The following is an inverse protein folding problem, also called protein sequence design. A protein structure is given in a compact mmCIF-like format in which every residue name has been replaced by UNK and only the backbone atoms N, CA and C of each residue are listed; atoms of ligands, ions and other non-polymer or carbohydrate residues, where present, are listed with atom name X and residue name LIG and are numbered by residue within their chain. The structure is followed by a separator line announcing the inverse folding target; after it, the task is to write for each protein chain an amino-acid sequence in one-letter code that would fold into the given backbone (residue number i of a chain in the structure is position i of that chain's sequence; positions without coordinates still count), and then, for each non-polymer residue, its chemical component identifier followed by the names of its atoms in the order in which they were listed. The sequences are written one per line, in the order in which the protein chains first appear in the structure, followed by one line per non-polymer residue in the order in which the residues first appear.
data_IF_382459022997
#
_entry.id   IF_382459022997
#
_cell.length_a   1.000
_cell.length_b   1.000
_cell.length_c   1.000
_cell.angle_alpha   90.00
_cell.angle_beta   90.00
_cell.angle_gamma   90.00
#
_symmetry.space_group_name_H-M   'P 1'
#
loop_
_entity.id
_entity.type
_entity.pdbx_description
1 polymer ?
#
# COMPACT_ATOMS: atom_id res chain seq x y z
N UNK A 1 10.27 18.08 21.70
CA UNK A 1 9.68 17.36 20.62
C UNK A 1 8.72 16.35 21.82
N UNK A 2 7.12 16.08 21.08
CA UNK A 2 6.37 15.67 22.10
C UNK A 2 6.50 14.51 21.02
N UNK A 3 6.96 13.11 21.63
CA UNK A 3 7.05 11.81 20.55
C UNK A 3 6.22 11.42 20.79
N UNK A 4 5.02 11.59 21.58
CA UNK A 4 3.76 10.82 21.62
C UNK A 4 2.67 11.33 20.79
N UNK A 5 2.84 12.50 20.27
CA UNK A 5 2.11 13.31 19.48
C UNK A 5 2.70 13.20 17.93
N UNK A 6 3.89 12.90 18.11
CA UNK A 6 4.55 12.60 16.42
C UNK A 6 4.30 11.16 15.99
N UNK A 7 3.76 10.15 17.11
CA UNK A 7 3.65 8.59 16.72
C UNK A 7 2.33 8.58 16.54
N UNK A 8 1.38 9.88 16.58
CA UNK A 8 -0.05 9.88 16.80
C UNK A 8 -0.23 10.07 15.28
N UNK A 9 0.35 11.45 14.75
CA UNK A 9 0.33 12.05 13.73
C UNK A 9 0.85 11.20 12.22
N UNK A 10 1.82 10.26 12.81
CA UNK A 10 2.60 9.04 11.84
C UNK A 10 1.25 9.03 11.67
N UNK A 11 0.90 7.92 12.51
CA UNK A 11 -0.57 6.29 12.28
C UNK A 11 -1.61 7.05 11.69
N UNK A 12 -2.22 8.21 11.97
CA UNK A 12 -3.14 8.94 11.29
C UNK A 12 -2.85 8.83 9.96
N UNK A 13 -1.46 9.39 9.54
CA UNK A 13 -1.40 9.39 8.06
C UNK A 13 -1.32 8.24 7.21
N UNK A 14 -0.29 6.85 7.97
CA UNK A 14 -0.51 5.46 7.85
C UNK A 14 -1.95 5.24 7.76
N UNK A 15 -2.75 5.26 8.42
CA UNK A 15 -4.24 5.14 8.23
C UNK A 15 -4.90 5.20 6.78
N UNK A 16 -4.95 6.51 6.96
CA UNK A 16 -5.24 6.90 5.67
C UNK A 16 -4.71 6.26 4.13
N UNK A 17 -3.41 6.08 4.21
CA UNK A 17 -2.32 5.84 3.30
C UNK A 17 -3.15 4.04 2.98
N UNK A 18 -3.52 3.50 4.13
CA UNK A 18 -4.05 1.71 4.40
C UNK A 18 -5.22 2.00 3.57
N UNK A 19 -6.15 2.37 4.16
CA UNK A 19 -7.50 2.54 3.67
C UNK A 19 -7.73 3.67 1.96
N UNK A 20 -6.76 4.19 1.76
CA UNK A 20 -7.29 4.57 0.19
C UNK A 20 -6.34 3.43 -0.99
N UNK A 21 -4.97 3.20 0.01
CA UNK A 21 -4.67 2.41 -0.98
C UNK A 21 -4.84 1.28 -1.22
N UNK A 22 -5.67 0.31 0.03
CA UNK A 22 -6.68 -1.00 0.04
C UNK A 22 -7.61 -0.90 -1.21
N UNK A 23 -8.40 0.07 -1.09
CA UNK A 23 -9.34 0.44 -2.45
C UNK A 23 -9.05 0.38 -3.65
N UNK A 24 -7.45 1.35 -4.26
CA UNK A 24 -6.77 0.90 -5.59
C UNK A 24 -6.37 -0.51 -5.58
N UNK A 25 -5.65 -1.05 -4.89
CA UNK A 25 -5.54 -2.64 -5.04
C UNK A 25 -6.36 -3.48 -5.22
N UNK A 26 -7.35 -3.47 -4.37
CA UNK A 26 -8.51 -4.23 -4.47
C UNK A 26 -9.48 -4.14 -6.09
N UNK A 27 -9.56 -2.85 -5.95
CA UNK A 27 -10.46 -2.65 -7.29
C UNK A 27 -9.57 -3.17 -8.48
N UNK A 28 -8.57 -2.58 -8.59
CA UNK A 28 -7.57 -3.40 -9.75
C UNK A 28 -7.35 -4.80 -9.90
N UNK A 29 -7.19 -5.50 -8.82
CA UNK A 29 -7.14 -7.03 -8.62
C UNK A 29 -8.50 -7.70 -9.26
N UNK A 30 -9.67 -7.11 -8.66
CA UNK A 30 -10.79 -7.57 -9.16
C UNK A 30 -11.87 -7.35 -10.41
N UNK A 31 -10.72 -6.12 -11.06
CA UNK A 31 -11.37 -5.86 -12.32
C UNK A 31 -10.39 -6.77 -13.51
N UNK A 32 -8.98 -7.09 -13.07
CA UNK A 32 -8.22 -7.53 -13.27
C UNK A 32 -8.16 -9.15 -13.36
N UNK A 33 -8.81 -9.96 -12.65
CA UNK A 33 -9.66 -11.11 -12.69
C UNK A 33 -10.86 -11.44 -13.06
N UNK A 34 -11.31 -10.07 -13.42
CA UNK A 34 -12.58 -10.47 -14.41
C UNK A 34 -12.43 -10.21 -15.94
N UNK A 35 -11.30 -9.60 -16.27
CA UNK A 35 -11.14 -9.58 -17.12
C UNK A 35 -10.14 -10.76 -17.86
N UNK A 36 -9.63 -11.35 -17.33
CA UNK A 36 -8.84 -12.79 -17.41
C UNK A 36 -7.49 -12.39 -17.39
N UNK A 37 -6.79 -11.44 -16.60
CA UNK A 37 -5.41 -10.89 -16.53
C UNK A 37 -4.96 -11.92 -15.11
N UNK A 38 -5.56 -11.54 -14.53
CA UNK A 38 -5.34 -12.79 -13.47
C UNK A 38 -5.97 -13.79 -12.89
N UNK A 39 -5.83 -14.42 -12.26
CA UNK A 39 -6.39 -15.81 -11.97
C UNK A 39 -6.32 -16.14 -10.26
N UNK A 40 -7.43 -16.83 -9.84
CA UNK A 40 -7.28 -17.57 -8.34
C UNK A 40 -6.01 -17.76 -8.48
N UNK A 41 -5.24 -18.10 -7.40
CA UNK A 41 -3.99 -18.65 -6.77
C UNK A 41 -3.13 -18.16 -7.50
N UNK A 42 -3.03 -17.01 -8.27
CA UNK A 42 -1.66 -16.05 -8.69
C UNK A 42 -1.19 -15.59 -7.42
N UNK A 43 -0.24 -15.08 -7.50
CA UNK A 43 0.37 -14.22 -6.87
C UNK A 43 0.83 -12.70 -7.30
N UNK A 44 0.31 -11.28 -6.52
CA UNK A 44 0.73 -10.09 -7.43
C UNK A 44 1.68 -9.61 -5.90
N UNK A 45 3.30 -9.43 -6.81
CA UNK A 45 3.84 -8.35 -6.11
C UNK A 45 3.84 -7.14 -6.21
N UNK A 46 3.96 -6.29 -5.18
CA UNK A 46 3.31 -5.30 -4.76
C UNK A 46 4.39 -4.34 -3.84
N UNK A 47 4.66 -3.28 -4.47
CA UNK A 47 5.49 -2.27 -3.84
C UNK A 47 5.24 -1.14 -3.83
N UNK A 48 5.32 -0.78 -2.64
CA UNK A 48 5.26 0.74 -1.84
C UNK A 48 6.19 1.83 -1.80
N UNK A 49 6.44 3.12 -1.90
CA UNK A 49 7.41 3.78 -2.04
C UNK A 49 7.30 5.30 -0.98
N UNK A 50 8.00 5.00 0.03
CA UNK A 50 7.78 6.29 0.55
C UNK A 50 8.46 7.27 0.73
N UNK A 51 8.26 8.54 0.46
CA UNK A 51 9.44 9.79 -0.04
C UNK A 51 8.81 10.78 1.10
N UNK A 52 9.78 10.68 1.21
CA UNK A 52 9.70 12.64 2.75
C UNK A 52 10.48 13.55 1.74
N UNK A 53 9.47 14.42 1.33
CA UNK A 53 10.08 15.47 0.13
C UNK A 53 10.86 16.33 0.97
N UNK A 54 11.94 16.73 0.18
CA UNK A 54 12.91 17.83 0.49
C UNK A 54 14.13 16.91 1.30
N UNK A 55 13.55 15.87 2.00
CA UNK A 55 14.87 15.25 2.69
C UNK A 55 15.55 13.79 2.36
N UNK A 56 15.78 14.41 1.07
CA UNK A 56 16.34 12.81 0.30
C UNK A 56 16.06 11.01 1.21
N UNK A 57 15.27 11.01 1.72
CA UNK A 57 14.53 10.01 2.46
C UNK A 57 13.74 9.38 1.71
N UNK A 58 14.33 7.51 1.37
CA UNK A 58 12.95 6.80 0.56
C UNK A 58 12.90 5.71 1.17
N UNK A 59 11.74 5.10 1.31
CA UNK A 59 12.14 4.22 1.73
C UNK A 59 10.67 3.10 0.82
N UNK A 60 10.94 1.65 0.64
CA UNK A 60 10.52 1.29 -0.17
C UNK A 60 10.27 -0.45 0.65
N UNK A 61 8.71 -1.04 0.71
CA UNK A 61 8.21 -1.99 1.05
C UNK A 61 7.77 -2.59 -0.14
N UNK A 62 7.72 -4.04 0.01
CA UNK A 62 7.51 -5.13 -1.08
C UNK A 62 6.53 -6.27 -0.21
N UNK A 63 5.98 -6.76 -0.96
CA UNK A 63 5.08 -7.83 -0.76
C UNK A 63 4.44 -8.25 -1.94
N UNK A 64 4.52 -9.90 -1.72
CA UNK A 64 3.22 -10.51 -2.61
C UNK A 64 2.16 -11.13 -1.62
N UNK A 65 0.63 -10.75 -2.93
CA UNK A 65 -0.37 -10.57 -2.14
C UNK A 65 -0.90 -12.18 -2.71
N UNK A 66 -1.73 -12.99 -1.94
CA UNK A 66 -2.04 -14.61 -2.98
C UNK A 66 -3.72 -13.77 -3.23
N UNK A 67 -3.95 -13.92 -4.64
CA UNK A 67 -5.22 -13.81 -4.98
C UNK A 67 -5.95 -15.39 -4.83
N UNK A 68 -7.25 -15.99 -3.73
CA UNK A 68 -7.66 -16.65 -3.38
C UNK A 68 -8.60 -16.65 -4.09
#
# INVERSE_FOLDING_TARGET
MNEENLNLEIRKFLKKVGITSQKVIENYIIKAVEDGNLKTSDEVEIEMKMILKEHNIEHIISDKIKID
#
